data_IF_190991093566
#
_entry.id   IF_190991093566
#
_cell.length_a   1.000
_cell.length_b   1.000
_cell.length_c   1.000
_cell.angle_alpha   90.00
_cell.angle_beta   90.00
_cell.angle_gamma   90.00
#
_symmetry.space_group_name_H-M   'P 1'
#
loop_
_entity.id
_entity.type
_entity.pdbx_description
1 polymer ?
#
# COMPACT_ATOMS: atom_id res chain seq x y z
N UNK A 1 8.12 -9.34 22.92
CA UNK A 1 9.46 -10.05 22.26
C UNK A 1 9.09 -9.25 20.62
N UNK A 2 9.85 -9.09 20.11
CA UNK A 2 10.06 -9.10 19.13
C UNK A 2 9.39 -9.34 17.79
N UNK A 3 8.78 -9.29 16.84
CA UNK A 3 7.86 -9.86 15.97
C UNK A 3 9.10 -10.52 14.93
N UNK A 4 9.12 -11.38 14.11
CA UNK A 4 9.55 -11.55 13.42
C UNK A 4 9.65 -10.96 12.18
N UNK A 5 10.33 -11.39 11.09
CA UNK A 5 10.17 -10.78 9.51
C UNK A 5 8.59 -11.24 9.33
N UNK A 6 9.05 -12.32 9.06
CA UNK A 6 7.64 -13.47 8.78
C UNK A 6 6.48 -13.17 9.22
N UNK A 7 6.41 -12.97 10.55
CA UNK A 7 5.23 -12.81 10.89
C UNK A 7 4.64 -11.54 11.04
N UNK A 8 5.36 -10.38 11.20
CA UNK A 8 4.93 -9.04 10.26
C UNK A 8 4.84 -9.16 9.12
N UNK A 9 5.00 -10.03 7.85
CA UNK A 9 4.70 -9.70 6.75
C UNK A 9 3.43 -10.86 6.55
N UNK A 10 3.30 -11.96 7.74
CA UNK A 10 2.11 -12.51 7.51
C UNK A 10 0.98 -11.73 7.86
N UNK A 11 0.84 -10.57 9.01
CA UNK A 11 -0.11 -9.73 9.31
C UNK A 11 -0.62 -8.78 8.28
N UNK A 12 0.63 -7.66 7.81
CA UNK A 12 0.75 -6.60 6.88
C UNK A 12 0.40 -7.24 5.81
N UNK A 13 0.67 -8.06 5.09
CA UNK A 13 0.19 -8.39 3.44
C UNK A 13 -1.63 -9.06 3.87
N UNK A 14 -2.09 -9.85 4.97
CA UNK A 14 -2.94 -9.84 5.39
C UNK A 14 -4.10 -8.83 5.00
N UNK A 15 -3.53 -8.16 6.08
CA UNK A 15 -4.09 -6.94 5.99
C UNK A 15 -4.52 -5.93 5.00
N UNK A 16 -3.30 -6.43 3.87
CA UNK A 16 -3.48 -5.10 2.78
C UNK A 16 -4.53 -5.95 1.61
N UNK A 17 -5.13 -6.89 2.05
CA UNK A 17 -6.16 -8.03 1.03
C UNK A 17 -7.61 -6.76 1.14
N UNK A 18 -7.93 -6.01 1.69
CA UNK A 18 -8.93 -5.08 2.43
C UNK A 18 -8.58 -3.72 1.64
N UNK A 19 -7.51 -3.55 1.13
CA UNK A 19 -7.29 -2.36 0.07
C UNK A 19 -7.70 -2.50 -1.49
N UNK A 20 -9.30 -1.58 -1.74
CA UNK A 20 -9.70 -2.08 -2.93
C UNK A 20 -9.29 -2.09 -4.44
N UNK A 21 -7.86 -1.83 -4.44
CA UNK A 21 -7.08 -1.43 -5.76
C UNK A 21 -6.65 -3.26 -6.15
N UNK A 22 -7.02 -4.08 -5.71
CA UNK A 22 -6.44 -5.35 -6.35
C UNK A 22 -7.87 -6.44 -5.81
N UNK A 23 -8.04 -6.98 -6.89
CA UNK A 23 -8.60 -8.78 -6.65
C UNK A 23 -8.04 -9.76 -6.65
N UNK A 24 -7.34 -10.38 -5.70
CA UNK A 24 -7.03 -10.90 -4.64
C UNK A 24 -8.22 -12.16 -4.66
N UNK A 25 -8.21 -13.53 -5.25
CA UNK A 25 -9.25 -14.80 -5.16
C UNK A 25 -9.25 -15.13 -3.24
N UNK A 26 -8.18 -15.07 -2.38
CA UNK A 26 -8.07 -15.37 -1.38
C UNK A 26 -7.95 -16.72 -1.06
N UNK A 27 -7.74 -17.56 -2.06
CA UNK A 27 -7.55 -18.74 -2.19
C UNK A 27 -5.93 -19.36 -1.57
N UNK A 28 -6.16 -20.26 -0.22
CA UNK A 28 -4.93 -20.44 -0.29
C UNK A 28 -4.71 -22.51 0.14
N UNK A 29 -3.63 -23.17 -0.42
CA UNK A 29 -4.02 -24.34 -0.43
C UNK A 29 -1.90 -24.89 -0.16
N UNK A 30 -1.96 -25.46 0.96
CA UNK A 30 -1.21 -26.21 1.44
C UNK A 30 -0.18 -27.44 0.60
N UNK A 31 0.79 -27.33 -0.04
CA UNK A 31 1.53 -28.22 -0.61
C UNK A 31 1.11 -29.76 0.13
N UNK A 32 0.49 -30.72 -0.93
CA UNK A 32 -0.11 -31.88 -0.33
C UNK A 32 1.29 -32.98 -1.16
N UNK A 33 1.10 -33.97 -0.45
CA UNK A 33 2.72 -35.51 -0.90
C UNK A 33 1.73 -35.98 -2.28
N UNK A 34 2.88 -35.63 -3.32
CA UNK A 34 2.48 -36.25 -4.52
C UNK A 34 1.92 -34.86 -5.36
N UNK A 35 2.23 -33.31 -4.84
CA UNK A 35 1.16 -32.20 -5.61
C UNK A 35 2.52 -31.99 -5.70
N UNK A 36 2.54 -30.91 -7.13
CA UNK A 36 3.71 -29.58 -7.12
C UNK A 36 2.91 -28.65 -6.96
N UNK A 37 3.25 -27.03 -5.62
CA UNK A 37 3.39 -26.45 -5.78
C UNK A 37 2.18 -26.13 -4.46
N UNK A 38 2.34 -24.95 -3.60
CA UNK A 38 0.90 -24.42 -3.06
C UNK A 38 0.82 -22.95 -3.24
N UNK A 39 -0.30 -22.42 -2.65
CA UNK A 39 -0.53 -21.34 -3.12
C UNK A 39 -1.01 -20.44 -1.87
N UNK A 40 -0.58 -19.40 -1.39
CA UNK A 40 -0.71 -18.59 -0.40
C UNK A 40 -1.22 -17.42 -0.63
N UNK A 41 -2.32 -17.36 0.34
CA UNK A 41 -3.57 -16.19 -0.37
C UNK A 41 -2.99 -14.49 -0.33
N UNK A 42 -1.69 -14.21 0.76
CA UNK A 42 -1.74 -13.06 1.21
C UNK A 42 -0.95 -12.43 0.26
N UNK A 43 -0.13 -11.29 0.05
CA UNK A 43 1.14 -10.76 -0.48
C UNK A 43 1.64 -10.65 -1.53
N UNK A 44 0.73 -11.36 -2.87
CA UNK A 44 0.74 -10.70 -4.44
C UNK A 44 -0.42 -10.09 -5.20
N UNK A 45 -0.19 -9.12 -5.52
CA UNK A 45 -1.17 -8.51 -6.58
C UNK A 45 -0.98 -8.53 -8.17
N UNK A 46 -1.74 -8.52 -8.85
CA UNK A 46 -1.41 -8.20 -10.48
C UNK A 46 -1.76 -7.16 -10.36
N UNK A 47 -0.80 -6.07 -11.49
CA UNK A 47 -1.10 -4.70 -11.93
C UNK A 47 -0.70 -5.21 -13.79
N UNK A 48 -1.88 -4.58 -14.80
CA UNK A 48 -1.61 -4.79 -15.79
C UNK A 48 -0.90 -3.38 -16.35
N UNK A 49 0.09 -3.11 -17.23
CA UNK A 49 0.81 -1.96 -17.76
C UNK A 49 0.17 -2.12 -19.26
N UNK A 50 0.21 -0.60 -19.67
CA UNK A 50 -0.36 -0.48 -20.95
C UNK A 50 -0.40 -0.97 -22.32
N UNK A 51 0.70 -1.89 -21.89
CA UNK A 51 0.69 -2.83 -23.42
C UNK A 51 0.33 -4.32 -23.46
N UNK A 52 -0.55 -4.74 -21.88
CA UNK A 52 -1.24 -5.55 -21.38
C UNK A 52 -0.60 -6.86 -20.73
N UNK A 53 0.70 -6.72 -20.82
CA UNK A 53 1.27 -7.49 -19.82
C UNK A 53 0.90 -7.54 -17.97
N UNK A 54 0.43 -8.73 -17.53
CA UNK A 54 0.58 -8.45 -16.06
C UNK A 54 1.71 -8.76 -15.12
N UNK A 55 1.78 -7.92 -14.33
CA UNK A 55 2.84 -7.58 -13.15
C UNK A 55 2.69 -7.89 -11.79
N UNK A 56 3.21 -8.80 -11.64
CA UNK A 56 3.26 -9.37 -9.93
C UNK A 56 4.04 -8.36 -9.20
N UNK A 57 3.20 -8.10 -8.24
CA UNK A 57 3.47 -7.05 -7.07
C UNK A 57 3.47 -7.81 -5.63
N UNK A 58 4.44 -7.32 -4.56
CA UNK A 58 4.36 -7.43 -3.40
C UNK A 58 3.47 -6.35 -3.13
N UNK A 59 2.37 -7.06 -2.70
CA UNK A 59 1.37 -6.05 -1.69
C UNK A 59 1.40 -6.08 -0.26
N UNK A 60 1.70 -5.28 0.04
CA UNK A 60 1.93 -5.07 1.47
C UNK A 60 1.24 -3.49 2.46
N UNK A 61 1.42 -3.27 3.41
CA UNK A 61 0.99 -2.44 4.18
C UNK A 61 2.31 -2.06 4.88
N UNK A 62 2.96 -0.96 4.96
CA UNK A 62 3.73 -0.82 5.95
C UNK A 62 3.70 -0.89 7.71
N UNK A 63 2.55 -0.31 7.93
CA UNK A 63 1.90 -0.89 9.22
C UNK A 63 0.37 -0.78 8.95
N UNK A 64 -0.08 -1.52 9.81
CA UNK A 64 -1.94 -2.14 10.05
C UNK A 64 -2.42 -1.54 11.50
N UNK A 65 -1.20 -0.70 12.29
CA UNK A 65 -1.34 0.45 13.53
C UNK A 65 -1.71 1.69 13.03
N UNK A 66 -3.26 1.81 13.35
CA UNK A 66 -3.82 2.88 12.46
C UNK A 66 -4.10 3.98 13.86
N UNK A 67 -4.18 5.21 14.04
CA UNK A 67 -4.42 6.06 15.12
C UNK A 67 -6.20 7.02 14.35
N UNK A 68 -6.57 6.38 13.42
CA UNK A 68 -7.98 6.75 12.52
C UNK A 68 -8.60 5.49 12.80
N UNK A 69 -10.11 5.64 13.33
CA UNK A 69 -11.27 5.32 13.76
C UNK A 69 -12.11 5.11 12.82
N UNK A 70 -12.05 4.74 11.27
CA UNK A 70 -13.16 4.66 10.30
C UNK A 70 -13.98 3.42 10.34
N UNK A 71 -15.10 3.42 10.71
CA UNK A 71 -16.37 2.17 11.31
C UNK A 71 -16.09 1.40 10.18
N UNK A 72 -15.53 1.54 8.79
CA UNK A 72 -15.65 0.45 8.05
C UNK A 72 -14.04 0.29 7.80
N UNK A 73 -13.01 0.39 8.22
CA UNK A 73 -12.18 -0.39 8.10
C UNK A 73 -11.75 -0.90 9.16
N UNK A 74 -11.14 -2.47 8.65
CA UNK A 74 -10.87 -2.95 9.34
C UNK A 74 -9.42 -3.03 10.23
N UNK A 75 -8.56 -2.56 9.84
CA UNK A 75 -7.76 -1.85 10.72
C UNK A 75 -7.27 -0.14 11.39
N UNK A 76 -8.82 0.02 11.67
CA UNK A 76 -9.45 0.95 12.55
C UNK A 76 -8.66 1.33 14.14
N UNK A 77 -8.28 1.81 14.71
CA UNK A 77 -7.54 2.15 16.29
C UNK A 77 -8.55 1.24 16.99
N UNK A 78 -9.78 1.29 16.75
CA UNK A 78 -10.70 0.46 17.91
C UNK A 78 -10.76 -1.42 17.89
N UNK A 79 -10.17 -1.64 16.61
CA UNK A 79 -10.32 -2.74 16.29
C UNK A 79 -9.54 -3.76 16.91
N UNK A 80 -9.44 -4.60 17.89
CA UNK A 80 -8.62 -5.44 18.11
C UNK A 80 -8.38 -6.57 17.62
N UNK A 81 -6.64 -6.65 16.90
CA UNK A 81 -6.19 -7.45 16.10
C UNK A 81 -4.57 -7.65 16.18
N UNK A 82 -4.22 -8.97 15.76
CA UNK A 82 -2.46 -8.10 15.49
C UNK A 82 -2.28 -7.59 14.59
N UNK A 83 -1.49 -6.42 15.54
CA UNK A 83 -0.17 -5.18 14.68
C UNK A 83 0.70 -5.15 14.84
N UNK A 84 1.44 -4.81 13.51
CA UNK A 84 2.89 -4.83 12.60
C UNK A 84 3.12 -3.38 12.61
N UNK A 85 4.47 -3.42 12.17
CA UNK A 85 4.71 -2.49 11.77
C UNK A 85 6.65 -2.98 10.92
N UNK A 86 6.95 -2.39 9.79
CA UNK A 86 7.87 -2.65 9.11
C UNK A 86 8.95 -1.48 9.34
N UNK A 87 10.36 -1.49 9.71
CA UNK A 87 11.32 -0.59 9.42
C UNK A 87 11.21 -0.12 8.14
N UNK A 88 11.70 0.38 7.34
CA UNK A 88 11.54 1.13 6.04
C UNK A 88 13.56 0.10 5.64
N UNK A 89 13.82 -0.33 6.34
CA UNK A 89 15.24 -1.61 6.06
C UNK A 89 14.27 -2.52 5.61
N UNK A 90 13.62 -3.19 7.09
CA UNK A 90 13.06 -4.30 6.53
C UNK A 90 12.28 -4.68 5.32
N UNK A 91 11.41 -3.18 5.38
CA UNK A 91 10.36 -3.84 3.75
C UNK A 91 11.85 -3.07 2.38
N UNK A 92 12.62 -2.69 2.44
CA UNK A 92 13.10 -2.74 1.39
C UNK A 92 14.01 -3.85 1.08
N UNK A 93 14.57 -4.53 2.00
CA UNK A 93 15.13 -6.22 2.01
C UNK A 93 14.40 -6.98 1.46
N UNK A 94 13.16 -6.73 2.08
CA UNK A 94 12.20 -8.16 1.90
C UNK A 94 11.82 -8.22 0.18
N UNK A 95 11.55 -6.31 -0.18
CA UNK A 95 11.00 -6.64 -1.60
C UNK A 95 12.00 -6.74 -2.46
N UNK A 96 13.52 -6.46 -2.19
CA UNK A 96 14.49 -7.08 -2.99
C UNK A 96 14.84 -8.30 -2.47
N UNK A 97 14.58 -9.01 -1.65
CA UNK A 97 15.23 -10.54 -1.24
C UNK A 97 13.70 -11.52 -2.51
N UNK A 98 12.34 -10.72 -2.80
CA UNK A 98 11.70 -11.35 -3.45
C UNK A 98 11.67 -11.09 -5.56
N UNK A 99 12.29 -9.88 -5.07
CA UNK A 99 12.74 -9.52 -6.88
C UNK A 99 13.47 -10.65 -7.09
N UNK A 100 14.43 -10.63 -6.34
CA UNK A 100 15.90 -11.56 -6.62
C UNK A 100 15.39 -12.99 -6.89
N UNK A 101 14.53 -13.14 -6.15
CA UNK A 101 13.93 -14.74 -6.13
C UNK A 101 12.97 -14.94 -7.48
N UNK A 102 12.97 -14.10 -7.91
CA UNK A 102 11.53 -13.59 -9.10
C UNK A 102 9.92 -13.83 -9.00
N UNK A 103 9.85 -13.80 -7.04
CA UNK A 103 8.40 -13.90 -7.17
C UNK A 103 8.04 -13.03 -7.23
N UNK A 104 8.04 -11.39 -7.52
CA UNK A 104 7.41 -10.32 -7.87
C UNK A 104 8.64 -9.71 -8.88
N UNK A 105 7.96 -8.47 -9.88
CA UNK A 105 8.28 -7.90 -10.54
C UNK A 105 8.29 -6.28 -9.25
N UNK A 106 7.50 -6.07 -8.59
CA UNK A 106 7.42 -5.10 -8.28
C UNK A 106 6.81 -4.86 -6.84
N UNK A 107 6.42 -3.74 -6.52
CA UNK A 107 5.96 -3.31 -4.94
C UNK A 107 4.88 -2.69 -4.88
N UNK A 108 3.64 -2.84 -4.27
CA UNK A 108 2.34 -2.07 -4.19
C UNK A 108 1.97 -1.95 -2.42
N UNK A 109 2.92 -0.52 -1.86
CA UNK A 109 3.18 -0.26 -0.75
C UNK A 109 1.62 0.71 -0.53
N UNK A 110 1.17 0.24 1.08
CA UNK A 110 0.05 1.12 0.87
C UNK A 110 0.69 1.31 2.58
N UNK A 111 -0.35 1.87 3.77
CA UNK A 111 -0.15 2.01 4.65
C UNK A 111 -1.30 2.44 5.74
N UNK A 112 -1.63 1.84 7.05
CA UNK A 112 -2.58 2.46 8.32
C UNK A 112 -1.68 4.06 8.22
N UNK A 113 -2.36 4.78 8.98
CA UNK A 113 -2.00 6.37 9.25
C UNK A 113 -1.38 6.13 11.19
N UNK A 114 -0.06 5.78 11.13
CA UNK A 114 0.78 5.43 11.93
C UNK A 114 0.31 6.51 13.31
N UNK A 115 1.06 7.73 12.89
CA UNK A 115 1.13 8.89 14.00
C UNK A 115 0.55 9.96 13.21
N UNK A 116 0.85 10.54 11.95
CA UNK A 116 0.67 11.56 11.49
C UNK A 116 0.23 11.42 9.75
N UNK A 117 -0.39 11.54 8.77
CA UNK A 117 -0.07 11.59 7.34
C UNK A 117 1.06 11.76 7.23
N UNK A 118 1.75 12.34 7.51
CA UNK A 118 3.12 13.15 6.76
C UNK A 118 4.18 12.22 7.66
N UNK A 119 4.26 11.78 9.14
CA UNK A 119 4.85 10.75 9.67
C UNK A 119 4.56 9.67 8.77
N UNK A 120 3.55 9.19 8.48
CA UNK A 120 3.52 7.82 8.17
C UNK A 120 4.24 8.19 6.72
N UNK A 121 3.90 8.99 5.68
CA UNK A 121 4.70 9.20 4.71
C UNK A 121 6.05 9.07 4.34
N UNK A 122 6.66 10.03 5.51
CA UNK A 122 8.15 9.99 5.41
C UNK A 122 8.29 8.81 5.61
N UNK A 123 7.99 7.60 6.26
CA UNK A 123 8.49 6.59 6.25
C UNK A 123 8.64 5.42 5.00
N UNK A 124 7.39 5.78 4.66
CA UNK A 124 7.20 5.16 2.60
C UNK A 124 7.74 5.73 2.19
N UNK A 125 8.39 7.11 2.19
CA UNK A 125 9.74 7.55 1.09
C UNK A 125 10.92 7.08 1.64
N UNK A 126 11.47 6.66 3.03
CA UNK A 126 11.86 6.13 3.18
C UNK A 126 12.58 4.81 2.57
N UNK A 127 11.63 3.89 2.66
CA UNK A 127 11.26 2.67 1.69
C UNK A 127 11.91 2.87 0.34
N UNK A 128 11.21 4.21 -0.09
CA UNK A 128 11.08 4.32 -1.84
C UNK A 128 12.80 4.98 -1.98
N UNK A 129 13.41 5.55 -1.15
CA UNK A 129 14.62 6.53 -1.15
C UNK A 129 15.69 4.98 -1.44
N UNK A 130 15.26 3.89 -0.39
CA UNK A 130 16.13 2.83 -0.22
C UNK A 130 16.34 1.81 -1.27
N UNK A 131 15.32 1.63 -1.79
CA UNK A 131 14.71 0.58 -3.01
C UNK A 131 15.45 1.78 -4.18
N UNK A 132 15.12 2.73 -4.67
CA UNK A 132 15.68 3.41 -5.63
C UNK A 132 17.01 4.07 -5.67
N UNK A 133 17.74 4.88 -4.71
CA UNK A 133 19.12 5.37 -4.06
C UNK A 133 19.87 4.30 -3.85
N UNK A 134 19.80 3.44 -2.94
CA UNK A 134 20.78 2.11 -2.60
C UNK A 134 20.82 1.32 -3.14
N UNK A 135 19.13 0.68 -3.33
CA UNK A 135 19.12 -1.15 -4.38
C UNK A 135 19.45 -0.58 -5.68
N UNK A 136 19.21 0.55 -6.21
CA UNK A 136 19.04 0.76 -7.51
C UNK A 136 17.93 0.11 -8.22
N UNK A 137 16.52 -0.51 -7.14
CA UNK A 137 15.82 -1.03 -7.89
C UNK A 137 14.92 -0.38 -8.62
N UNK A 138 15.19 -1.04 -10.14
CA UNK A 138 14.14 -1.09 -11.27
C UNK A 138 12.94 -1.03 -11.55
N UNK A 139 12.41 -2.00 -10.40
CA UNK A 139 11.28 -2.54 -10.56
C UNK A 139 9.93 -1.73 -10.56
N UNK A 140 9.12 -2.30 -10.79
CA UNK A 140 7.45 -1.29 -10.66
C UNK A 140 7.33 -0.90 -9.39
N UNK A 141 7.02 0.15 -8.98
CA UNK A 141 6.13 0.52 -7.56
C UNK A 141 5.41 1.39 -7.65
N UNK A 142 3.86 0.69 -6.98
CA UNK A 142 2.97 1.00 -6.97
C UNK A 142 2.84 1.91 -5.30
N UNK A 143 2.63 3.23 -5.17
CA UNK A 143 2.59 3.33 -3.21
C UNK A 143 1.17 4.46 -3.79
N UNK A 144 0.52 3.62 -2.28
CA UNK A 144 -0.70 4.64 -1.89
C UNK A 144 -0.45 6.25 -1.37
N UNK A 145 -1.23 7.06 -1.58
CA UNK A 145 -0.92 8.32 -1.02
C UNK A 145 -1.60 8.17 0.20
N UNK A 146 -1.25 8.83 1.32
CA UNK A 146 -1.85 8.82 2.93
C UNK A 146 -3.01 10.03 2.55
N UNK A 147 -4.17 10.09 2.82
CA UNK A 147 -5.16 11.39 3.06
C UNK A 147 -4.44 12.03 4.00
N UNK A 148 -4.46 13.62 3.94
CA UNK A 148 -3.78 14.53 4.27
C UNK A 148 -2.42 14.81 4.64
N UNK A 149 -1.55 14.17 3.61
CA UNK A 149 -0.09 14.39 3.52
C UNK A 149 0.01 15.81 2.51
N UNK A 150 1.39 16.26 3.69
CA UNK A 150 1.46 17.77 2.93
C UNK A 150 1.88 17.18 1.52
N UNK A 151 2.00 18.42 0.48
CA UNK A 151 2.01 18.89 -0.85
C UNK A 151 3.93 18.00 -1.26
N UNK A 152 4.52 18.98 -0.49
CA UNK A 152 5.90 18.50 -1.00
C UNK A 152 5.96 16.97 -0.66
N UNK A 153 5.57 16.29 0.03
CA UNK A 153 5.84 14.74 0.96
C UNK A 153 5.37 14.21 -0.38
N UNK A 154 3.94 14.39 -0.71
CA UNK A 154 3.25 13.88 -2.20
C UNK A 154 4.17 13.37 -3.27
N UNK A 155 5.02 15.21 -3.67
CA UNK A 155 5.09 15.28 -4.88
C UNK A 155 6.87 14.68 -4.76
N UNK A 156 7.31 14.49 -3.65
CA UNK A 156 8.68 12.99 -3.77
C UNK A 156 8.05 12.36 -3.65
N UNK A 157 7.00 11.32 -3.02
CA UNK A 157 6.92 10.11 -2.97
C UNK A 157 6.38 9.97 -4.60
N UNK A 158 5.43 10.67 -5.74
CA UNK A 158 5.16 10.63 -6.85
C UNK A 158 6.64 10.57 -8.01
N UNK A 159 7.98 11.13 -7.25
CA UNK A 159 9.20 11.35 -7.90
C UNK A 159 9.76 9.79 -7.68
N UNK A 160 9.25 9.11 -7.24
CA UNK A 160 9.91 7.52 -7.21
C UNK A 160 9.05 6.69 -6.85
N UNK A 161 7.57 6.66 -7.32
CA UNK A 161 6.85 5.40 -7.66
C UNK A 161 6.33 5.84 -9.38
N UNK A 162 6.25 4.71 -9.52
CA UNK A 162 5.94 4.63 -10.97
C UNK A 162 3.95 4.88 -11.24
N UNK A 163 3.57 4.76 -9.95
CA UNK A 163 2.15 4.89 -9.52
C UNK A 163 1.82 5.56 -8.25
N UNK A 164 1.33 6.92 -8.35
CA UNK A 164 1.15 6.86 -6.77
C UNK A 164 -0.43 6.87 -7.13
N UNK A 165 -1.42 6.43 -6.12
CA UNK A 165 -2.64 6.38 -6.25
C UNK A 165 -3.39 7.00 -4.76
N UNK A 166 -4.65 7.59 -4.70
CA UNK A 166 -5.57 7.82 -3.40
C UNK A 166 -6.66 7.36 -3.61
N UNK A 167 -7.68 6.93 -2.29
CA UNK A 167 -8.48 6.16 -2.05
C UNK A 167 -9.58 7.97 -1.67
N UNK A 168 -10.90 8.22 -2.72
CA UNK A 168 -11.58 8.84 -2.58
C UNK A 168 -12.70 8.41 -1.33
N UNK A 169 -12.34 7.06 -0.82
CA UNK A 169 -13.40 6.76 0.55
C UNK A 169 -14.72 6.52 0.44
N UNK A 170 -15.42 7.71 0.40
CA UNK A 170 -16.87 7.81 0.48
C UNK A 170 -17.11 8.96 -0.23
N UNK A 171 -18.59 8.41 -1.34
CA UNK A 171 -19.08 9.87 -2.33
C UNK A 171 -19.45 11.22 -1.60
N UNK A 172 -19.93 11.04 -0.60
CA UNK A 172 -20.28 12.23 0.31
C UNK A 172 -19.64 12.73 1.89
N UNK A 173 -19.68 13.92 1.39
CA UNK A 173 -19.09 14.75 2.92
C UNK A 173 -19.46 13.99 4.13
N UNK A 174 -21.04 14.18 4.36
CA UNK A 174 -21.71 13.36 5.12
C UNK A 174 -21.38 12.14 5.48
N UNK A 175 -21.41 11.31 4.73
CA UNK A 175 -21.12 10.06 4.82
C UNK A 175 -19.49 9.73 5.50
N UNK A 176 -18.67 10.27 4.82
CA UNK A 176 -16.97 10.57 5.24
C UNK A 176 -17.32 11.10 6.97
N UNK A 177 -18.00 12.09 7.20
CA UNK A 177 -17.56 12.83 8.89
C UNK A 177 -18.51 11.82 9.88
N UNK A 178 -19.46 11.16 9.36
CA UNK A 178 -20.18 10.44 9.98
C UNK A 178 -19.17 8.62 9.83
N UNK A 179 -18.63 8.08 9.15
CA UNK A 179 -18.35 6.94 8.51
C UNK A 179 -16.52 6.84 8.91
N UNK A 180 -15.70 7.86 9.05
CA UNK A 180 -14.58 8.72 8.93
C UNK A 180 -14.18 9.93 9.21
N UNK A 181 -14.69 10.05 10.39
CA UNK A 181 -14.68 11.61 11.14
C UNK A 181 -12.77 11.87 11.08
N UNK A 182 -11.81 11.27 11.11
CA UNK A 182 -10.30 11.82 11.16
C UNK A 182 -9.97 11.77 9.75
N UNK A 183 -11.23 11.75 9.21
CA UNK A 183 -10.60 12.10 7.36
C UNK A 183 -11.87 13.05 6.81
N UNK A 184 -11.42 14.42 6.54
CA UNK A 184 -11.78 15.59 5.84
C UNK A 184 -12.07 15.05 4.66
N UNK A 185 -12.80 15.98 3.68
CA UNK A 185 -12.93 16.14 2.16
C UNK A 185 -11.69 16.66 1.29
N UNK A 186 -11.59 17.92 2.29
CA UNK A 186 -10.00 18.03 1.59
C UNK A 186 -8.92 17.91 2.09
N UNK A 187 -8.85 17.01 2.93
CA UNK A 187 -7.38 16.25 3.22
C UNK A 187 -7.48 14.90 1.97
N UNK A 188 -8.57 14.69 1.21
CA UNK A 188 -8.57 13.34 0.39
C UNK A 188 -8.49 14.31 -0.82
N UNK A 189 -9.16 14.86 -1.34
CA UNK A 189 -8.95 16.08 -2.16
C UNK A 189 -7.72 16.56 -3.00
N UNK A 190 -6.97 17.32 -1.78
CA UNK A 190 -5.73 18.01 -1.95
C UNK A 190 -4.53 17.01 -2.23
N UNK A 191 -4.68 15.93 -2.28
CA UNK A 191 -3.37 14.84 -2.31
C UNK A 191 -3.15 14.89 -3.99
N UNK A 192 -4.51 14.80 -4.67
CA UNK A 192 -4.94 14.41 -6.07
C UNK A 192 -3.98 15.23 -7.31
N UNK A 193 -4.02 17.03 -6.40
CA UNK A 193 -4.07 17.67 -7.54
C UNK A 193 -2.10 17.36 -7.98
N UNK A 194 -1.43 17.49 -6.86
CA UNK A 194 -0.08 16.37 -7.13
C UNK A 194 0.27 15.36 -7.83
N UNK A 195 -0.78 14.25 -7.32
CA UNK A 195 -0.96 13.14 -8.26
C UNK A 195 -1.29 13.09 -9.58
N UNK A 196 -1.94 13.99 -10.22
CA UNK A 196 -2.84 14.32 -11.40
C UNK A 196 -1.64 14.68 -12.22
N UNK A 197 -0.39 15.71 -11.43
CA UNK A 197 0.58 16.33 -12.35
C UNK A 197 1.95 15.42 -12.62
N UNK A 198 2.41 14.68 -11.67
CA UNK A 198 3.32 13.32 -11.40
C UNK A 198 3.05 12.36 -12.50
N UNK A 199 1.50 11.64 -12.36
CA UNK A 199 1.28 10.92 -13.56
C UNK A 199 -0.21 11.45 -13.80
N UNK A 200 0.39 11.13 -15.29
CA UNK A 200 -0.89 11.35 -16.22
C UNK A 200 -1.96 10.34 -15.87
N UNK A 201 -2.05 9.30 -15.79
CA UNK A 201 -3.13 8.38 -15.53
C UNK A 201 -3.96 8.85 -14.88
N UNK A 202 -3.81 9.62 -13.71
CA UNK A 202 -4.64 9.89 -12.25
C UNK A 202 -6.20 10.29 -12.61
N UNK A 203 -6.26 10.93 -14.03
CA UNK A 203 -7.40 10.81 -15.23
C UNK A 203 -8.60 9.86 -14.87
N UNK A 204 -7.79 8.31 -15.03
CA UNK A 204 -9.20 7.59 -14.87
C UNK A 204 -9.80 7.20 -13.98
N UNK A 205 -9.23 7.67 -12.76
CA UNK A 205 -10.40 8.04 -11.36
C UNK A 205 -11.33 8.79 -11.36
N UNK A 206 -11.04 10.02 -12.30
CA UNK A 206 -12.11 11.09 -12.58
C UNK A 206 -12.94 10.95 -13.73
N UNK A 207 -12.96 10.20 -14.43
CA UNK A 207 -14.40 9.59 -15.34
C UNK A 207 -14.98 9.16 -15.17
N UNK A 208 -15.19 8.48 -13.74
CA UNK A 208 -16.16 7.46 -12.84
C UNK A 208 -16.57 8.32 -12.01
N UNK A 209 -16.87 9.79 -12.02
CA UNK A 209 -17.44 10.83 -10.94
C UNK A 209 -18.14 11.44 -11.51
#
# INVERSE_FOLDING_TARGET
MEQSLMEKLTILADSAKYDVACTSSGASRAARAGSIGSCYAPGCCHAFTADGRCVSLLKVLMTNCCSFDCSYCVNRKSNDLPRATFSPRELAELTMEFYRRNYIEGLFLSSAVLVSPDYTTERMLAVLRLLRGQYHFGGYIHAKAIPGTSPELLEQLGYLADRLSVNIELPSEKSLSLLAPDKGRHSIFRPMKPVSYTHLRAHETLRHL
#
